data_IF_436926933664
#
_entry.id   IF_436926933664
#
_cell.length_a   1.000
_cell.length_b   1.000
_cell.length_c   1.000
_cell.angle_alpha   90.00
_cell.angle_beta   90.00
_cell.angle_gamma   90.00
#
_symmetry.space_group_name_H-M   'P 1'
#
loop_
_entity.id
_entity.type
_entity.pdbx_description
1 polymer ?
#
# COMPACT_ATOMS: atom_id res chain seq x y z
N UNK A 1 16.99 16.19 24.52
CA UNK A 1 16.37 16.17 25.23
C UNK A 1 15.34 16.49 26.26
N UNK A 2 14.19 15.49 25.85
CA UNK A 2 12.97 16.11 27.46
C UNK A 2 11.87 15.21 26.38
N UNK A 3 11.37 14.36 27.25
CA UNK A 3 10.37 13.43 26.67
C UNK A 3 9.53 13.74 27.60
N UNK A 4 8.08 14.14 27.48
CA UNK A 4 6.95 13.28 28.70
C UNK A 4 6.32 12.29 27.99
N UNK A 5 6.44 10.96 28.61
CA UNK A 5 5.25 10.38 27.85
C UNK A 5 3.61 10.70 28.96
N UNK A 6 2.80 10.06 28.50
CA UNK A 6 1.35 9.60 29.79
C UNK A 6 0.34 9.64 28.75
N UNK A 7 0.15 8.05 28.46
CA UNK A 7 -1.12 7.15 28.90
C UNK A 7 -2.50 7.75 28.64
N UNK A 8 -3.56 7.14 27.96
CA UNK A 8 -4.54 6.63 28.28
C UNK A 8 -5.33 5.74 27.82
N UNK A 9 -5.81 4.58 27.94
CA UNK A 9 -6.41 3.84 26.95
C UNK A 9 -8.26 3.66 26.79
N UNK A 10 -8.65 3.53 25.87
CA UNK A 10 -10.13 2.72 25.50
C UNK A 10 -11.56 3.67 26.00
N UNK A 11 -12.12 4.11 25.20
CA UNK A 11 -13.30 3.06 25.18
C UNK A 11 -14.14 3.35 24.21
N UNK A 12 -14.98 2.23 22.82
CA UNK A 12 -15.65 2.31 21.99
C UNK A 12 -17.02 2.21 23.21
N UNK A 13 -18.02 2.84 22.71
CA UNK A 13 -19.24 3.41 23.38
C UNK A 13 -20.12 3.08 22.30
N UNK A 14 -20.82 2.06 22.26
CA UNK A 14 -22.05 1.60 21.73
C UNK A 14 -23.22 2.40 22.94
N UNK A 15 -23.97 3.78 22.25
CA UNK A 15 -25.11 4.10 22.91
C UNK A 15 -26.07 3.56 22.00
N UNK A 16 -26.90 2.39 22.67
CA UNK A 16 -28.10 2.04 22.31
C UNK A 16 -28.83 3.32 22.49
N UNK A 17 -30.14 3.31 21.94
CA UNK A 17 -31.26 4.63 21.52
C UNK A 17 -32.47 5.05 22.75
N UNK A 18 -32.74 6.15 22.61
CA UNK A 18 -34.45 6.18 23.02
C UNK A 18 -35.30 6.38 22.19
N UNK A 19 -35.33 5.46 21.62
CA UNK A 19 -37.26 5.52 20.91
C UNK A 19 -37.71 6.57 22.22
N UNK A 20 -38.20 7.62 21.56
CA UNK A 20 -39.38 8.45 22.13
C UNK A 20 -40.49 8.81 21.32
N UNK A 21 -41.33 7.73 20.98
CA UNK A 21 -42.85 8.32 20.98
C UNK A 21 -42.98 9.91 20.98
N UNK A 22 -43.38 10.59 19.65
CA UNK A 22 -43.45 11.67 19.70
C UNK A 22 -45.36 11.55 19.50
N UNK A 23 -46.07 11.41 20.24
CA UNK A 23 -47.46 11.70 20.11
C UNK A 23 -47.84 12.22 19.27
N UNK A 24 -48.75 12.15 18.25
CA UNK A 24 -49.35 12.79 17.68
C UNK A 24 -50.08 13.97 18.28
N UNK A 25 -49.39 15.90 17.38
CA UNK A 25 -50.29 16.33 18.12
C UNK A 25 -50.42 17.09 15.74
N UNK A 26 -51.31 15.88 15.50
CA UNK A 26 -52.12 16.15 14.30
C UNK A 26 -53.25 17.32 14.32
N UNK A 27 -52.91 18.90 14.49
CA UNK A 27 -53.15 19.69 13.76
C UNK A 27 -53.38 19.49 12.86
N UNK A 28 -54.76 18.74 12.14
CA UNK A 28 -55.11 18.48 10.46
C UNK A 28 -55.48 20.15 10.51
N UNK A 29 -54.48 21.07 9.85
CA UNK A 29 -54.81 21.70 8.75
C UNK A 29 -54.14 21.21 7.72
N UNK A 30 -55.38 19.85 7.11
CA UNK A 30 -55.10 19.35 5.51
C UNK A 30 -55.66 20.57 4.74
N UNK A 31 -54.88 21.43 4.71
CA UNK A 31 -54.83 21.88 3.51
C UNK A 31 -54.22 21.58 2.64
N UNK A 32 -55.34 20.82 1.49
CA UNK A 32 -55.29 20.35 0.25
C UNK A 32 -54.18 21.20 -0.26
N UNK A 33 -52.20 21.16 -0.09
CA UNK A 33 -51.48 21.72 -0.15
C UNK A 33 -50.78 20.94 -1.78
N UNK A 34 -51.43 21.37 -2.58
CA UNK A 34 -50.68 20.77 -3.93
C UNK A 34 -49.22 20.65 -3.45
N UNK A 35 -48.94 18.99 -3.32
CA UNK A 35 -47.47 18.61 -2.98
C UNK A 35 -46.22 19.52 -4.04
N UNK A 36 -45.91 20.24 -3.85
CA UNK A 36 -44.95 21.11 -4.51
C UNK A 36 -44.00 20.47 -5.59
N UNK A 37 -44.15 20.90 -6.91
CA UNK A 37 -43.50 20.70 -7.61
C UNK A 37 -41.60 20.85 -7.80
N UNK A 38 -40.94 19.40 -7.46
CA UNK A 38 -39.93 19.78 -6.88
C UNK A 38 -38.99 19.39 -5.79
N UNK A 39 -39.82 19.17 -4.80
CA UNK A 39 -39.73 19.00 -3.26
C UNK A 39 -39.73 17.16 -3.27
N UNK A 40 -39.26 16.84 -2.24
CA UNK A 40 -38.91 15.76 -1.91
C UNK A 40 -39.59 14.82 -1.75
N UNK A 41 -41.20 15.49 -0.98
CA UNK A 41 -42.14 14.62 -1.00
C UNK A 41 -42.96 14.45 -2.39
N UNK A 42 -42.83 16.16 -3.56
CA UNK A 42 -42.99 15.86 -4.66
C UNK A 42 -42.61 14.12 -5.69
N UNK A 43 -41.44 14.61 -5.40
CA UNK A 43 -40.73 13.17 -6.14
C UNK A 43 -40.97 11.98 -5.32
N UNK A 44 -41.18 11.71 -3.80
CA UNK A 44 -41.48 10.83 -3.59
C UNK A 44 -42.67 10.54 -3.79
N UNK A 45 -43.75 11.29 -3.69
CA UNK A 45 -44.94 10.89 -4.04
C UNK A 45 -45.26 10.42 -5.84
N UNK A 46 -44.48 11.09 -6.77
CA UNK A 46 -44.15 10.90 -8.39
C UNK A 46 -43.92 9.73 -8.51
N UNK A 47 -42.79 9.24 -7.66
CA UNK A 47 -42.27 7.74 -7.63
C UNK A 47 -42.82 6.76 -7.63
N UNK A 48 -43.77 7.21 -6.35
CA UNK A 48 -44.95 5.61 -5.98
C UNK A 48 -46.00 5.90 -6.54
N UNK A 49 -46.36 6.74 -7.53
CA UNK A 49 -47.65 6.82 -8.74
C UNK A 49 -46.82 6.73 -9.78
N UNK A 50 -45.28 6.02 -10.00
CA UNK A 50 -44.77 5.71 -11.23
C UNK A 50 -45.32 4.10 -11.55
N UNK A 51 -46.59 3.79 -12.31
CA UNK A 51 -47.16 2.36 -12.65
C UNK A 51 -46.25 2.46 -13.94
N UNK A 52 -45.45 1.71 -14.12
CA UNK A 52 -44.72 0.86 -15.41
C UNK A 52 -46.66 0.69 -16.73
N UNK A 53 -46.10 1.23 -17.57
CA UNK A 53 -46.90 1.30 -18.91
C UNK A 53 -47.17 -0.30 -19.07
N UNK A 54 -48.46 -0.86 -18.95
CA UNK A 54 -48.99 -2.16 -18.94
C UNK A 54 -48.42 -3.08 -20.42
N UNK A 55 -47.86 -4.40 -19.95
CA UNK A 55 -47.21 -5.23 -21.02
C UNK A 55 -47.40 -5.13 -22.82
N UNK A 56 -49.20 -4.51 -22.50
CA UNK A 56 -49.26 -4.72 -24.12
C UNK A 56 -49.25 -3.17 -24.73
N UNK A 57 -48.98 -1.97 -24.20
CA UNK A 57 -48.40 -1.09 -24.60
C UNK A 57 -46.61 -1.25 -25.03
N UNK A 58 -46.23 -2.14 -24.35
CA UNK A 58 -44.74 -2.68 -24.52
C UNK A 58 -44.65 -2.55 -26.40
N UNK A 59 -43.63 -2.19 -27.17
CA UNK A 59 -43.30 -2.25 -28.35
C UNK A 59 -42.14 -3.92 -28.27
N UNK A 60 -42.38 -4.83 -28.53
CA UNK A 60 -41.98 -6.27 -28.60
C UNK A 60 -40.21 -5.65 -28.70
N UNK A 61 -39.97 -5.16 -30.14
CA UNK A 61 -38.94 -5.54 -31.00
C UNK A 61 -37.88 -4.32 -29.91
N UNK A 62 -38.63 -3.19 -29.26
CA UNK A 62 -38.10 -2.49 -28.11
C UNK A 62 -37.18 -3.37 -27.24
N UNK A 63 -38.00 -4.27 -26.46
CA UNK A 63 -37.83 -4.90 -25.87
C UNK A 63 -36.81 -5.85 -25.96
N UNK A 64 -36.59 -6.70 -26.62
CA UNK A 64 -35.68 -7.42 -27.43
C UNK A 64 -34.45 -6.67 -27.41
N UNK A 65 -34.21 -5.25 -28.60
CA UNK A 65 -33.38 -4.95 -28.20
C UNK A 65 -32.40 -4.55 -27.09
N UNK A 66 -33.53 -4.13 -26.57
CA UNK A 66 -32.65 -4.07 -25.01
C UNK A 66 -32.45 -4.70 -24.31
N UNK A 67 -33.11 -5.84 -24.28
CA UNK A 67 -32.51 -7.68 -23.63
C UNK A 67 -30.98 -7.99 -24.46
N UNK A 68 -31.35 -7.66 -25.86
CA UNK A 68 -29.73 -8.16 -26.54
C UNK A 68 -28.62 -6.60 -25.74
N UNK A 69 -29.31 -5.44 -25.92
CA UNK A 69 -27.75 -4.36 -25.80
C UNK A 69 -27.86 -4.71 -24.08
N UNK A 70 -28.04 -5.29 -23.46
CA UNK A 70 -28.00 -5.65 -21.74
C UNK A 70 -27.32 -7.00 -21.79
N UNK A 71 -27.48 -7.78 -22.58
CA UNK A 71 -26.92 -8.69 -23.01
C UNK A 71 -25.17 -8.53 -22.97
N UNK A 72 -25.00 -7.76 -24.28
CA UNK A 72 -23.93 -7.44 -24.45
C UNK A 72 -22.96 -6.24 -23.58
N UNK A 73 -23.91 -5.46 -22.93
CA UNK A 73 -23.14 -4.32 -21.60
C UNK A 73 -22.34 -5.68 -20.39
N UNK A 74 -23.03 -6.42 -20.39
CA UNK A 74 -23.28 -7.58 -18.99
C UNK A 74 -21.81 -8.54 -19.67
N UNK A 75 -21.68 -9.08 -20.92
CA UNK A 75 -20.18 -9.62 -21.44
C UNK A 75 -19.47 -8.58 -21.43
N UNK A 76 -19.62 -7.86 -21.45
CA UNK A 76 -18.23 -6.49 -21.59
C UNK A 76 -18.03 -6.25 -20.30
N UNK A 77 -18.89 -6.32 -19.01
CA UNK A 77 -18.29 -5.88 -17.90
C UNK A 77 -17.77 -6.80 -17.30
N UNK A 78 -18.59 -8.39 -17.75
CA UNK A 78 -17.23 -9.78 -17.28
C UNK A 78 -16.15 -9.57 -17.84
N UNK A 79 -16.10 -9.22 -19.36
CA UNK A 79 -14.54 -9.43 -19.89
C UNK A 79 -13.93 -8.19 -19.37
N UNK A 80 -14.37 -7.28 -19.17
CA UNK A 80 -13.28 -5.74 -17.80
C UNK A 80 -12.77 -5.98 -16.87
N UNK A 81 -14.02 -7.27 -16.17
CA UNK A 81 -13.40 -7.63 -14.80
C UNK A 81 -12.77 -8.81 -14.64
N UNK A 82 -12.78 -9.89 -15.39
CA UNK A 82 -11.58 -10.53 -15.94
C UNK A 82 -10.20 -9.80 -15.90
N UNK A 83 -10.20 -9.03 -17.21
CA UNK A 83 -9.00 -8.21 -17.25
C UNK A 83 -8.70 -7.48 -16.51
N UNK A 84 -9.43 -6.62 -15.39
CA UNK A 84 -8.71 -6.58 -14.60
C UNK A 84 -8.31 -7.13 -12.95
N UNK A 85 -9.14 -7.98 -12.92
CA UNK A 85 -8.38 -9.59 -11.99
C UNK A 85 -6.74 -9.91 -12.78
N UNK A 86 -7.11 -10.35 -13.93
CA UNK A 86 -5.55 -10.56 -14.55
C UNK A 86 -4.22 -9.56 -14.33
N UNK A 87 -4.99 -8.21 -14.78
CA UNK A 87 -3.95 -6.79 -14.84
C UNK A 87 -3.34 -7.00 -13.23
N UNK A 88 -4.37 -7.42 -11.72
CA UNK A 88 -3.99 -6.96 -10.80
C UNK A 88 -2.88 -7.94 -10.77
N UNK A 89 -3.20 -9.27 -10.53
CA UNK A 89 -2.34 -10.14 -10.56
C UNK A 89 -0.92 -10.03 -11.51
N UNK A 90 -1.37 -9.62 -12.40
CA UNK A 90 0.21 -9.55 -13.16
C UNK A 90 0.83 -8.48 -12.42
N UNK A 91 0.71 -7.27 -12.31
CA UNK A 91 1.24 -6.28 -11.28
C UNK A 91 1.23 -6.76 -9.64
N UNK A 92 0.89 -7.55 -8.78
CA UNK A 92 0.95 -7.93 -7.72
C UNK A 92 2.77 -9.13 -7.84
N UNK A 93 2.09 -10.16 -8.89
CA UNK A 93 3.30 -10.66 -9.27
C UNK A 93 5.02 -9.87 -9.61
N UNK A 94 4.88 -8.94 -10.13
CA UNK A 94 6.17 -8.30 -10.58
C UNK A 94 6.89 -7.34 -9.49
N UNK A 95 5.31 -6.77 -8.70
CA UNK A 95 5.85 -6.08 -7.69
C UNK A 95 6.64 -6.87 -6.72
N UNK A 96 5.97 -8.05 -6.33
CA UNK A 96 7.16 -8.68 -5.41
C UNK A 96 8.07 -9.14 -5.94
N UNK A 97 8.33 -9.55 -6.96
CA UNK A 97 10.10 -10.18 -7.43
C UNK A 97 10.77 -8.16 -7.60
N UNK A 98 10.12 -7.12 -8.47
CA UNK A 98 10.99 -6.17 -7.83
C UNK A 98 10.99 -6.55 -6.38
N UNK A 99 10.35 -6.18 -5.79
CA UNK A 99 11.08 -5.51 -3.77
C UNK A 99 11.82 -6.75 -3.38
N UNK A 100 11.92 -8.09 -4.26
CA UNK A 100 12.94 -9.22 -3.39
C UNK A 100 13.72 -9.16 -4.66
N UNK A 101 14.22 -8.41 -5.96
CA UNK A 101 15.43 -8.02 -6.30
C UNK A 101 15.51 -6.38 -5.51
N UNK A 102 15.36 -5.89 -5.05
CA UNK A 102 15.57 -4.51 -4.44
C UNK A 102 16.11 -4.90 -3.02
N UNK A 103 15.31 -6.03 -2.14
CA UNK A 103 16.49 -6.30 -1.23
C UNK A 103 17.45 -6.88 -1.13
N UNK A 104 17.58 -7.58 -2.23
CA UNK A 104 18.60 -8.59 -2.35
C UNK A 104 19.90 -7.45 -2.93
N UNK A 105 19.53 -6.50 -3.92
CA UNK A 105 20.79 -6.02 -4.47
C UNK A 105 21.34 -4.60 -2.87
N UNK A 106 20.25 -4.68 -2.41
CA UNK A 106 20.66 -3.59 -0.87
C UNK A 106 21.22 -4.37 -0.02
N UNK A 107 21.08 -5.51 0.37
CA UNK A 107 21.89 -6.58 0.87
C UNK A 107 23.27 -6.84 -0.20
N UNK A 108 23.39 -6.67 -0.77
CA UNK A 108 24.85 -6.85 -1.33
C UNK A 108 25.55 -5.92 -1.67
N UNK A 109 24.92 -4.68 -1.78
CA UNK A 109 25.47 -3.36 -1.64
C UNK A 109 26.22 -3.00 -0.22
N UNK A 110 25.56 -3.24 1.00
CA UNK A 110 25.80 -3.43 2.09
C UNK A 110 26.91 -4.14 2.45
N UNK A 111 26.81 -5.75 2.12
CA UNK A 111 28.24 -6.56 2.11
C UNK A 111 29.26 -6.19 1.09
N UNK A 112 29.53 -5.47 0.31
CA UNK A 112 30.48 -5.09 -0.61
C UNK A 112 31.17 -3.74 0.20
N UNK A 113 30.12 -3.32 0.75
CA UNK A 113 31.14 -1.92 1.93
C UNK A 113 31.61 -2.78 2.96
N UNK A 114 30.71 -3.35 3.70
CA UNK A 114 31.65 -4.30 4.68
C UNK A 114 33.18 -4.62 4.22
N UNK A 115 32.99 -5.64 3.20
CA UNK A 115 34.01 -6.40 2.78
C UNK A 115 35.59 -5.49 2.33
N UNK A 116 34.60 -4.23 1.59
CA UNK A 116 35.89 -2.96 1.12
C UNK A 116 36.52 -2.61 2.61
N UNK A 117 35.61 -1.90 3.61
CA UNK A 117 36.43 -1.60 4.62
C UNK A 117 36.88 -2.85 5.37
N UNK A 118 36.51 -3.91 5.12
CA UNK A 118 37.53 -4.82 5.59
C UNK A 118 38.72 -5.22 5.34
N UNK A 119 38.93 -5.14 3.98
CA UNK A 119 40.01 -5.03 3.15
C UNK A 119 41.06 -3.75 3.32
N UNK A 120 40.31 -1.99 3.48
CA UNK A 120 41.27 -1.60 3.54
C UNK A 120 41.92 -1.19 5.14
N UNK A 121 41.11 -1.80 6.20
CA UNK A 121 41.54 -2.07 7.28
C UNK A 121 42.69 -2.94 6.89
N UNK A 122 42.49 -4.02 6.02
CA UNK A 122 43.72 -5.50 6.47
C UNK A 122 45.02 -4.61 5.84
N UNK A 123 44.56 -3.78 4.78
CA UNK A 123 46.15 -3.02 3.79
C UNK A 123 46.54 -2.46 4.88
N UNK A 124 45.77 -1.03 5.64
CA UNK A 124 46.50 -0.18 6.43
C UNK A 124 47.14 -1.40 7.61
N UNK A 125 47.16 -2.49 7.86
CA UNK A 125 47.41 -3.40 9.30
C UNK A 125 49.02 -3.88 8.88
N UNK A 126 48.83 -4.43 7.41
CA UNK A 126 49.96 -4.85 6.86
C UNK A 126 51.20 -3.69 6.42
N UNK A 127 50.64 -2.77 5.93
CA UNK A 127 51.37 -1.43 5.87
C UNK A 127 52.38 -0.94 7.07
N UNK A 128 51.64 -0.68 8.57
CA UNK A 128 51.59 -1.10 9.47
C UNK A 128 52.91 -1.95 9.83
N UNK A 129 52.49 -2.56 9.56
CA UNK A 129 53.29 -4.30 10.30
C UNK A 129 54.61 -4.54 9.38
N UNK A 130 54.67 -3.88 8.34
CA UNK A 130 55.47 -3.65 6.88
C UNK A 130 56.79 -2.50 7.74
N UNK A 131 55.73 -1.35 8.16
CA UNK A 131 56.77 -0.34 8.10
C UNK A 131 57.66 -0.88 9.72
N UNK A 132 56.84 -1.37 10.28
CA UNK A 132 57.46 -1.79 11.72
C UNK A 132 59.10 -3.02 11.80
N UNK A 133 58.34 -3.58 11.11
CA UNK A 133 59.42 -4.70 10.26
C UNK A 133 60.69 -4.06 9.72
N UNK A 134 60.52 -3.21 8.61
CA UNK A 134 61.32 -2.29 7.86
C UNK A 134 62.43 -2.23 9.16
N UNK A 135 61.59 -0.88 9.91
CA UNK A 135 62.65 -0.15 11.14
C UNK A 135 63.31 -1.39 12.32
N UNK A 136 62.90 -2.59 12.41
CA UNK A 136 63.32 -3.65 12.82
C UNK A 136 64.62 -4.36 12.16
N UNK A 137 64.53 -4.43 11.04
CA UNK A 137 65.90 -4.68 10.18
C UNK A 137 66.79 -4.05 9.97
N UNK A 138 66.54 -2.37 9.97
CA UNK A 138 67.49 -0.94 9.61
C UNK A 138 67.77 -0.76 11.41
N UNK A 139 67.15 -0.78 12.22
CA UNK A 139 67.94 -0.80 13.48
C UNK A 139 69.15 -2.50 13.76
N UNK A 140 68.51 -3.54 13.44
CA UNK A 140 69.65 -4.61 13.29
C UNK A 140 70.65 -4.58 12.64
N UNK A 141 70.53 -3.90 11.69
CA UNK A 141 71.51 -3.77 10.30
C UNK A 141 72.61 -2.74 10.53
N UNK A 142 72.30 -1.72 11.44
CA UNK A 142 73.34 -1.17 12.67
C UNK A 142 74.11 -1.59 13.67
N UNK A 143 73.15 -2.98 13.91
CA UNK A 143 74.35 -3.20 15.00
C UNK A 143 75.10 -4.13 15.03
N UNK A 144 75.04 -4.50 13.50
CA UNK A 144 76.18 -5.37 13.30
C UNK A 144 76.11 -7.01 13.63
N UNK A 145 74.70 -7.29 13.70
CA UNK A 145 74.27 -8.73 13.75
C UNK A 145 73.37 -9.09 13.38
N UNK A 146 73.52 -10.63 13.10
CA UNK A 146 72.90 -11.22 11.78
C UNK A 146 71.41 -11.21 12.08
N UNK A 147 70.68 -10.47 11.53
CA UNK A 147 69.27 -10.35 11.43
C UNK A 147 68.27 -11.76 11.25
N UNK A 148 67.31 -11.88 12.20
CA UNK A 148 66.49 -12.71 11.84
C UNK A 148 65.41 -12.30 11.66
N UNK A 149 64.55 -11.70 11.02
CA UNK A 149 63.02 -11.97 11.27
C UNK A 149 62.41 -12.16 9.88
N UNK A 150 60.65 -12.27 9.81
CA UNK A 150 60.46 -12.95 9.21
C UNK A 150 59.17 -11.21 8.22
N UNK A 151 59.20 -11.51 7.34
CA UNK A 151 58.18 -9.75 6.87
C UNK A 151 57.12 -10.36 7.18
N UNK A 152 56.15 -9.38 7.26
CA UNK A 152 54.90 -9.64 7.29
C UNK A 152 54.30 -10.51 5.93
N UNK A 153 53.28 -11.63 6.36
CA UNK A 153 52.59 -11.82 5.30
C UNK A 153 51.46 -11.10 5.04
N UNK A 154 50.78 -11.15 3.09
CA UNK A 154 49.91 -9.90 2.55
C UNK A 154 48.78 -10.19 3.08
N UNK A 155 48.26 -9.48 2.73
CA UNK A 155 46.69 -8.85 3.15
C UNK A 155 46.03 -9.71 1.83
#
# INVERSE_FOLDING_TARGET
MTRPSLIAAAALTLAAAPVFAQSAQQTASASAGSVQPGSQEWLRVRGEMYNRAPDSEQNPAEVEATARLNAEIAARNAAAEQSEMDGQSAYEQENARWQAETSKIETQRAQWEADTAAADAARAQWERDRAAWEAEMDACRRSGRVCISAPPQGY
#
